data_IF_909223311030
#
_entry.id   IF_909223311030
#
_cell.length_a   1.000
_cell.length_b   1.000
_cell.length_c   1.000
_cell.angle_alpha   90.00
_cell.angle_beta   90.00
_cell.angle_gamma   90.00
#
_symmetry.space_group_name_H-M   'P 1'
#
loop_
_entity.id
_entity.type
_entity.pdbx_description
1 polymer ?
#
# COMPACT_ATOMS: atom_id res chain seq x y z
N UNK A 1 3.70 -30.11 -54.13
CA UNK A 1 5.25 -30.52 -54.95
C UNK A 1 5.27 -29.54 -56.35
N UNK A 2 6.11 -28.74 -56.04
CA UNK A 2 6.47 -28.35 -57.78
C UNK A 2 7.84 -27.08 -57.30
N UNK A 3 8.64 -27.13 -58.52
CA UNK A 3 10.23 -26.78 -58.06
C UNK A 3 10.94 -25.24 -57.99
N UNK A 4 12.53 -25.94 -57.08
CA UNK A 4 13.24 -24.52 -57.50
C UNK A 4 13.59 -23.90 -58.68
N UNK A 5 14.01 -22.71 -58.68
CA UNK A 5 14.68 -21.86 -59.19
C UNK A 5 15.20 -20.62 -59.09
N UNK A 6 16.45 -19.56 -58.66
CA UNK A 6 16.98 -20.15 -58.79
C UNK A 6 18.47 -18.54 -59.03
N UNK A 7 19.39 -18.39 -58.26
CA UNK A 7 20.09 -17.64 -58.92
C UNK A 7 19.76 -16.28 -59.45
N UNK A 8 20.91 -15.10 -59.10
CA UNK A 8 22.02 -14.84 -59.11
C UNK A 8 22.89 -13.39 -58.98
N UNK A 9 23.70 -12.89 -57.88
CA UNK A 9 24.59 -12.11 -58.20
C UNK A 9 24.63 -10.45 -58.38
N UNK A 10 25.56 -9.74 -57.74
CA UNK A 10 26.13 -8.54 -58.39
C UNK A 10 26.62 -7.96 -57.34
N UNK A 11 27.84 -7.73 -56.68
CA UNK A 11 29.21 -7.01 -56.69
C UNK A 11 28.75 -5.62 -56.82
N UNK A 12 29.53 -5.08 -55.08
CA UNK A 12 30.74 -4.70 -55.13
C UNK A 12 31.51 -3.29 -55.41
N UNK A 13 31.68 -2.38 -54.55
CA UNK A 13 32.68 -1.99 -54.32
C UNK A 13 33.43 -0.49 -55.25
N UNK A 14 33.14 0.95 -54.16
CA UNK A 14 34.28 1.64 -54.76
C UNK A 14 34.20 3.13 -54.14
N UNK A 15 35.69 3.97 -53.60
CA UNK A 15 35.46 4.38 -52.50
C UNK A 15 36.06 6.34 -52.68
N UNK A 16 36.01 7.19 -51.61
CA UNK A 16 36.54 7.77 -51.94
C UNK A 16 35.77 9.57 -51.13
N UNK A 17 36.06 9.98 -50.46
CA UNK A 17 36.07 11.62 -50.39
C UNK A 17 36.32 12.18 -49.39
N UNK A 18 37.05 13.03 -49.17
CA UNK A 18 38.00 13.79 -47.96
C UNK A 18 37.35 14.85 -47.65
N UNK A 19 37.27 15.21 -46.14
CA UNK A 19 37.58 16.93 -45.29
C UNK A 19 36.82 17.87 -45.56
N UNK A 20 36.08 18.47 -45.03
CA UNK A 20 36.58 20.03 -44.10
C UNK A 20 36.02 19.98 -43.07
N UNK A 21 36.92 21.38 -42.42
CA UNK A 21 36.08 21.45 -40.71
C UNK A 21 35.33 22.70 -41.24
N UNK A 22 34.74 23.23 -40.11
CA UNK A 22 34.18 24.33 -39.23
C UNK A 22 33.65 25.66 -39.70
N UNK A 23 32.90 26.77 -39.21
CA UNK A 23 32.41 26.91 -37.82
C UNK A 23 31.23 27.37 -37.51
N UNK A 24 30.83 27.62 -36.50
CA UNK A 24 29.62 28.45 -36.06
C UNK A 24 28.48 28.31 -35.21
N UNK A 25 28.11 28.87 -34.40
CA UNK A 25 27.25 28.34 -32.97
C UNK A 25 25.92 28.70 -33.25
N UNK A 26 25.32 28.01 -31.81
CA UNK A 26 23.71 27.97 -31.57
C UNK A 26 23.13 26.44 -31.29
N UNK A 27 23.17 26.46 -29.76
CA UNK A 27 21.92 25.34 -29.15
C UNK A 27 22.21 25.31 -27.58
N UNK A 28 20.91 26.15 -27.32
CA UNK A 28 20.66 25.75 -25.90
C UNK A 28 19.85 24.81 -26.22
N UNK A 29 19.70 23.81 -24.83
CA UNK A 29 18.77 22.68 -24.49
C UNK A 29 19.52 21.51 -24.71
N UNK A 30 19.70 20.56 -23.58
CA UNK A 30 19.26 19.37 -23.73
C UNK A 30 19.20 19.38 -21.84
N UNK A 31 17.95 19.11 -20.95
CA UNK A 31 17.85 18.45 -19.94
C UNK A 31 18.74 16.99 -19.45
N UNK A 32 19.91 17.07 -18.23
CA UNK A 32 20.07 16.05 -17.52
C UNK A 32 18.84 14.75 -17.33
N UNK A 33 18.89 13.83 -18.45
CA UNK A 33 18.15 13.15 -18.62
C UNK A 33 19.01 11.90 -17.07
N UNK A 34 18.55 12.43 -15.66
CA UNK A 34 18.54 11.67 -14.68
C UNK A 34 18.51 10.16 -15.02
N UNK A 35 19.06 9.15 -15.11
CA UNK A 35 19.19 7.77 -15.05
C UNK A 35 18.45 6.94 -14.25
N UNK A 36 17.02 6.34 -14.74
CA UNK A 36 16.43 5.20 -14.24
C UNK A 36 17.40 4.27 -13.70
N UNK A 37 18.20 4.13 -12.38
CA UNK A 37 18.61 2.70 -11.95
C UNK A 37 17.43 1.70 -11.10
N UNK A 38 16.80 0.88 -11.90
CA UNK A 38 15.73 0.14 -11.17
C UNK A 38 16.72 -0.99 -10.85
N UNK A 39 16.40 -0.89 -8.66
CA UNK A 39 16.82 -2.23 -8.49
C UNK A 39 15.79 -3.02 -8.33
N UNK A 40 15.69 -4.78 -7.62
CA UNK A 40 15.40 -5.93 -7.53
C UNK A 40 13.96 -5.58 -6.28
N UNK A 41 12.97 -5.00 -6.87
CA UNK A 41 12.00 -5.04 -5.66
C UNK A 41 10.89 -4.87 -6.74
N UNK A 42 9.98 -5.82 -6.86
CA UNK A 42 8.70 -5.51 -7.56
C UNK A 42 7.73 -4.74 -7.05
N UNK A 43 8.04 -3.17 -7.99
CA UNK A 43 6.90 -2.56 -7.97
C UNK A 43 6.20 -1.31 -7.28
N UNK A 44 7.30 -1.21 -6.49
CA UNK A 44 6.76 -0.18 -5.25
C UNK A 44 6.93 1.33 -6.11
N UNK A 45 6.01 1.86 -6.21
CA UNK A 45 6.54 3.36 -7.17
C UNK A 45 6.06 3.76 -5.62
N UNK A 46 6.77 4.48 -5.38
CA UNK A 46 6.47 5.74 -3.99
C UNK A 46 6.62 7.45 -5.41
N UNK A 47 5.34 7.65 -4.73
CA UNK A 47 4.64 9.28 -5.70
C UNK A 47 4.52 8.56 -6.96
N UNK A 48 2.94 8.95 -7.81
CA UNK A 48 2.76 9.63 -8.74
C UNK A 48 1.70 10.12 -9.03
N UNK A 49 1.45 10.77 -9.99
CA UNK A 49 0.02 12.12 -9.96
C UNK A 49 -1.12 11.24 -10.15
N UNK A 50 -2.33 11.87 -10.55
CA UNK A 50 -3.92 11.15 -10.66
C UNK A 50 -4.07 9.94 -10.79
N UNK A 51 -4.38 9.35 -10.37
CA UNK A 51 -4.14 7.43 -10.32
C UNK A 51 -5.07 7.11 -11.77
N UNK A 52 -5.64 8.08 -12.24
CA UNK A 52 -6.48 8.19 -13.26
C UNK A 52 -7.72 7.19 -13.18
N UNK A 53 -8.57 6.62 -14.19
CA UNK A 53 -9.63 5.72 -14.11
C UNK A 53 -9.29 4.28 -13.18
N UNK A 54 -9.96 3.30 -12.59
CA UNK A 54 -9.82 1.96 -12.03
C UNK A 54 -10.39 1.44 -12.97
N UNK A 55 -9.71 0.59 -13.82
CA UNK A 55 -10.55 -0.27 -15.16
C UNK A 55 -11.43 -1.53 -14.84
N UNK A 56 -12.39 -1.17 -15.61
CA UNK A 56 -13.78 -2.38 -15.06
C UNK A 56 -12.14 -3.77 -14.53
N UNK A 57 -13.53 -4.01 -13.21
CA UNK A 57 -13.23 -5.36 -12.23
C UNK A 57 -11.67 -4.89 -11.21
N UNK A 58 -11.61 -3.97 -11.37
CA UNK A 58 -10.63 -3.42 -10.24
C UNK A 58 -11.30 -2.36 -9.12
N UNK A 59 -10.17 -2.35 -8.24
CA UNK A 59 -10.62 -1.14 -7.20
C UNK A 59 -9.47 -0.54 -6.35
N UNK A 60 -9.56 0.35 -6.31
CA UNK A 60 -8.80 0.88 -4.85
C UNK A 60 -9.04 1.01 -3.70
N UNK A 61 -7.86 0.25 -3.09
CA UNK A 61 -7.79 -0.34 -1.54
C UNK A 61 -7.30 0.84 -0.43
N UNK A 62 -7.38 1.21 0.18
CA UNK A 62 -7.05 1.69 1.51
C UNK A 62 -7.03 0.80 2.48
N UNK A 63 -5.92 0.40 3.14
CA UNK A 63 -5.92 -0.76 3.87
C UNK A 63 -6.08 -0.37 5.86
N UNK A 64 -5.57 0.66 6.05
CA UNK A 64 -5.08 1.32 7.17
C UNK A 64 -5.63 2.57 7.30
N UNK A 65 -6.74 3.24 7.91
CA UNK A 65 -7.31 4.10 8.29
C UNK A 65 -8.30 4.12 9.82
N UNK A 66 -7.91 5.32 10.92
CA UNK A 66 -8.51 5.48 11.66
C UNK A 66 -9.80 6.64 11.43
N UNK A 67 -10.74 6.54 12.76
CA UNK A 67 -11.91 7.42 13.02
C UNK A 67 -11.85 7.86 14.01
N UNK A 68 -12.09 9.12 14.44
CA UNK A 68 -12.44 9.56 15.70
C UNK A 68 -12.54 8.29 17.09
N UNK A 69 -13.16 7.31 16.47
CA UNK A 69 -13.27 6.20 17.77
C UNK A 69 -11.93 5.27 18.06
N UNK A 70 -11.21 5.74 17.33
CA UNK A 70 -9.68 4.95 17.83
C UNK A 70 -9.26 5.70 18.95
N UNK A 71 -10.05 7.00 19.25
CA UNK A 71 -9.10 7.56 20.78
C UNK A 71 -8.02 8.71 19.95
N UNK A 72 -7.39 8.20 19.30
CA UNK A 72 -6.10 8.59 18.43
C UNK A 72 -6.27 9.99 17.21
N UNK A 73 -7.09 9.88 16.72
CA UNK A 73 -7.39 10.18 15.55
C UNK A 73 -8.61 11.08 15.67
N UNK A 74 -9.23 12.06 14.45
CA UNK A 74 -9.57 13.41 14.37
C UNK A 74 -10.92 13.22 13.58
N UNK A 75 -10.75 11.99 12.30
CA UNK A 75 -11.39 11.82 11.42
C UNK A 75 -13.13 11.20 11.57
N UNK A 76 -13.97 12.47 11.67
CA UNK A 76 -15.20 11.60 11.76
C UNK A 76 -15.80 11.04 10.15
N UNK A 77 -16.64 10.10 10.50
CA UNK A 77 -17.19 8.93 9.57
C UNK A 77 -17.72 9.93 8.56
N UNK A 78 -18.28 11.19 8.78
CA UNK A 78 -18.72 12.21 7.43
C UNK A 78 -17.31 12.94 6.64
N UNK A 79 -16.26 13.20 7.47
CA UNK A 79 -15.09 13.83 6.63
C UNK A 79 -14.58 12.58 6.03
N UNK A 80 -14.77 11.39 6.69
CA UNK A 80 -14.12 10.11 5.57
C UNK A 80 -14.26 10.13 4.57
N UNK A 81 -15.92 10.01 4.06
CA UNK A 81 -17.42 10.30 3.33
C UNK A 81 -16.81 11.00 2.28
N UNK A 82 -16.26 12.54 2.63
CA UNK A 82 -15.85 13.40 1.68
C UNK A 82 -14.92 13.30 0.93
N UNK A 83 -13.68 12.92 1.84
CA UNK A 83 -12.37 11.96 1.53
C UNK A 83 -12.18 10.75 0.71
N UNK A 84 -13.43 9.72 1.02
CA UNK A 84 -13.14 8.58 -0.02
C UNK A 84 -13.68 9.50 -1.51
N UNK A 85 -14.61 9.66 -1.43
CA UNK A 85 -15.38 10.51 -2.83
C UNK A 85 -14.17 11.16 -3.67
N UNK A 86 -13.54 12.36 -3.21
CA UNK A 86 -12.71 13.11 -3.23
C UNK A 86 -11.21 11.73 -3.85
N UNK A 87 -10.46 11.31 -2.96
CA UNK A 87 -9.21 10.63 -3.38
C UNK A 87 -10.05 9.17 -4.13
N UNK A 88 -11.41 8.79 -4.70
CA UNK A 88 -12.12 7.71 -4.95
C UNK A 88 -10.97 6.50 -5.23
N UNK A 89 -11.18 6.19 -3.53
CA UNK A 89 -11.42 5.23 -3.02
C UNK A 89 -12.52 4.19 -2.78
N UNK A 90 -12.85 2.50 -3.51
CA UNK A 90 -13.71 2.06 -4.02
C UNK A 90 -14.11 1.32 -2.55
N UNK A 91 -12.47 0.64 -1.47
CA UNK A 91 -12.93 0.22 -0.49
C UNK A 91 -11.62 0.51 0.74
N UNK A 92 -12.34 0.93 1.73
CA UNK A 92 -11.60 1.24 2.88
C UNK A 92 -11.40 0.59 4.01
N UNK A 93 -10.53 -0.16 4.33
CA UNK A 93 -10.35 -0.42 5.80
C UNK A 93 -10.32 0.47 6.98
N UNK A 94 -11.63 0.27 7.92
CA UNK A 94 -11.31 0.97 8.98
C UNK A 94 -10.90 0.01 9.77
N UNK A 95 -10.26 0.86 10.50
CA UNK A 95 -8.84 -0.01 11.69
C UNK A 95 -8.91 0.25 12.86
N UNK A 96 -9.77 1.30 13.18
CA UNK A 96 -9.24 1.65 14.92
C UNK A 96 -8.59 0.89 15.67
N UNK A 97 -8.18 1.60 16.94
CA UNK A 97 -7.51 1.01 17.77
C UNK A 97 -8.67 0.01 18.73
N UNK A 98 -8.58 -0.57 19.28
CA UNK A 98 -9.26 -1.35 20.00
C UNK A 98 -11.10 -1.87 19.78
N UNK A 99 -11.48 -0.95 18.38
CA UNK A 99 -12.82 -0.17 18.20
C UNK A 99 -13.02 -1.11 16.99
N UNK A 100 -14.55 -1.48 17.00
CA UNK A 100 -15.19 -1.61 15.49
C UNK A 100 -16.52 -0.58 15.18
N UNK A 101 -16.62 0.03 15.99
CA UNK A 101 -17.64 1.59 16.44
C UNK A 101 -17.83 1.77 14.78
N UNK A 102 -16.28 2.63 14.48
CA UNK A 102 -16.10 3.48 13.07
C UNK A 102 -16.57 2.66 12.01
N UNK A 103 -15.68 1.53 11.95
CA UNK A 103 -15.73 0.67 10.47
C UNK A 103 -17.80 0.67 10.77
N UNK A 104 -18.17 0.20 11.81
CA UNK A 104 -19.80 -0.50 11.63
C UNK A 104 -20.38 1.13 11.14
N UNK A 105 -20.04 2.39 11.80
CA UNK A 105 -20.44 3.73 11.25
C UNK A 105 -20.71 3.86 9.82
N UNK A 106 -19.48 3.74 9.52
CA UNK A 106 -19.20 3.72 8.09
C UNK A 106 -19.59 2.99 7.23
N UNK A 107 -19.95 1.51 7.74
CA UNK A 107 -20.97 0.99 6.72
C UNK A 107 -22.44 1.20 6.90
N UNK A 108 -22.44 1.73 7.89
CA UNK A 108 -24.21 2.31 7.95
C UNK A 108 -24.89 3.55 8.07
N UNK A 109 -23.73 4.49 7.62
CA UNK A 109 -23.76 5.45 6.74
C UNK A 109 -23.98 5.61 5.12
N UNK A 110 -23.10 4.57 4.73
CA UNK A 110 -23.02 4.20 2.95
C UNK A 110 -21.85 5.47 2.78
N UNK A 111 -20.32 5.47 3.01
CA UNK A 111 -19.65 6.51 3.39
C UNK A 111 -19.09 6.86 1.48
N UNK A 112 -19.84 5.91 0.78
CA UNK A 112 -19.40 5.86 -0.64
C UNK A 112 -18.59 5.03 -1.10
N UNK A 113 -18.05 4.45 -0.27
CA UNK A 113 -16.90 3.28 -0.54
C UNK A 113 -17.47 1.73 0.24
N UNK A 114 -16.71 0.72 -0.13
CA UNK A 114 -17.30 -0.94 0.32
C UNK A 114 -16.17 -0.86 1.61
N UNK A 115 -16.78 -0.48 2.97
CA UNK A 115 -16.04 -0.72 4.31
C UNK A 115 -15.96 -2.22 4.50
N UNK A 116 -14.32 -2.50 4.74
CA UNK A 116 -13.63 -3.83 5.50
C UNK A 116 -13.74 -3.54 6.85
N UNK A 117 -14.43 -4.05 7.71
CA UNK A 117 -14.13 -4.12 9.48
C UNK A 117 -12.77 -4.72 9.34
N UNK A 118 -12.20 -3.42 10.17
CA UNK A 118 -11.09 -3.86 11.10
C UNK A 118 -11.22 -3.57 12.23
N UNK A 119 -9.86 -4.17 12.90
CA UNK A 119 -9.16 -3.09 14.19
C UNK A 119 -8.16 -3.59 14.43
N UNK A 120 -6.95 -2.18 14.94
CA UNK A 120 -5.63 -2.33 14.72
C UNK A 120 -5.63 -2.57 16.90
N UNK A 121 -4.73 -3.77 16.96
CA UNK A 121 -5.03 -4.77 18.22
C UNK A 121 -3.79 -4.34 18.52
N UNK A 122 -3.36 -3.36 19.89
CA UNK A 122 -2.14 -3.06 20.43
C UNK A 122 -1.70 -4.35 21.49
N UNK A 123 -0.73 -5.01 21.17
CA UNK A 123 -0.09 -6.21 21.65
C UNK A 123 1.28 -5.60 22.44
N UNK A 124 1.80 -6.64 23.74
CA UNK A 124 3.19 -5.96 23.97
C UNK A 124 4.02 -6.32 23.03
N UNK A 125 3.44 -6.92 22.13
CA UNK A 125 4.77 -7.43 20.85
C UNK A 125 4.67 -6.12 19.93
N UNK A 126 3.55 -5.81 19.86
CA UNK A 126 3.42 -4.65 18.55
C UNK A 126 1.82 -4.53 18.41
N UNK A 127 1.55 -3.55 17.47
CA UNK A 127 0.23 -3.76 16.99
C UNK A 127 0.11 -4.45 15.87
N UNK A 128 -1.00 -5.33 15.68
CA UNK A 128 -1.34 -6.00 14.59
C UNK A 128 -2.49 -5.96 13.92
N UNK A 129 -2.95 -5.56 12.85
CA UNK A 129 -4.59 -5.64 12.00
C UNK A 129 -5.12 -6.87 11.96
N UNK A 130 -6.61 -7.02 12.37
CA UNK A 130 -7.17 -7.81 12.21
C UNK A 130 -8.48 -7.38 11.03
N UNK A 131 -8.13 -8.02 9.72
CA UNK A 131 -9.34 -7.46 9.10
C UNK A 131 -10.36 -8.63 9.04
N UNK A 132 -11.94 -8.09 8.06
CA UNK A 132 -12.57 -8.85 7.70
C UNK A 132 -12.98 -9.24 9.16
N UNK A 133 -13.42 -8.58 10.02
CA UNK A 133 -13.83 -8.85 11.88
C UNK A 133 -15.34 -8.74 12.08
N UNK A 134 -15.97 -9.45 12.57
CA UNK A 134 -17.42 -9.47 13.16
C UNK A 134 -17.55 -8.79 14.45
N UNK A 135 -16.87 -9.45 15.31
CA UNK A 135 -16.63 -9.08 16.94
C UNK A 135 -14.97 -8.46 16.95
N UNK A 136 -15.26 -7.81 17.85
CA UNK A 136 -13.77 -7.03 18.73
C UNK A 136 -13.06 -7.89 18.82
N UNK A 137 -11.60 -7.44 18.98
CA UNK A 137 -10.96 -8.19 19.83
C UNK A 137 -10.64 -7.85 21.53
N UNK A 138 -10.44 -8.80 22.66
CA UNK A 138 -10.37 -7.35 23.50
C UNK A 138 -8.57 -7.24 23.93
N UNK A 139 -9.34 -6.42 25.11
CA UNK A 139 -7.77 -5.59 25.20
C UNK A 139 -6.58 -6.58 26.09
N UNK A 140 -5.43 -6.13 25.64
CA UNK A 140 -4.37 -6.67 26.82
C UNK A 140 -4.06 -7.96 26.46
N UNK A 141 -4.34 -8.49 25.22
CA UNK A 141 -4.28 -9.71 25.09
C UNK A 141 -2.86 -10.34 24.45
N UNK A 142 -2.14 -11.46 25.17
CA UNK A 142 -0.63 -11.70 24.35
C UNK A 142 -1.01 -12.29 22.92
N UNK A 143 -0.02 -11.86 21.98
CA UNK A 143 -0.08 -11.53 19.99
C UNK A 143 -0.43 -13.37 19.90
N UNK A 144 0.09 -14.78 20.35
CA UNK A 144 -0.86 -15.53 20.06
C UNK A 144 -2.64 -15.62 20.52
N UNK A 145 -2.53 -15.36 21.62
CA UNK A 145 -4.53 -15.10 21.82
C UNK A 145 -4.95 -13.91 20.40
N UNK A 146 -4.35 -12.69 19.97
CA UNK A 146 -5.04 -12.16 19.35
C UNK A 146 -5.09 -12.67 17.94
N UNK A 147 -4.13 -13.17 17.23
CA UNK A 147 -4.30 -13.99 16.04
C UNK A 147 -4.91 -14.91 16.20
N UNK A 148 -4.86 -16.31 17.42
CA UNK A 148 -6.09 -17.06 17.20
C UNK A 148 -7.52 -16.72 16.82
N UNK A 149 -7.71 -15.45 17.86
CA UNK A 149 -9.02 -14.67 17.79
C UNK A 149 -9.49 -14.19 16.32
N UNK A 150 -8.69 -13.35 15.55
CA UNK A 150 -8.52 -12.78 14.42
C UNK A 150 -9.04 -14.77 13.48
N UNK A 151 -8.17 -15.53 13.73
CA UNK A 151 -8.26 -16.86 12.94
C UNK A 151 -10.07 -17.20 13.21
N UNK A 152 -10.38 -17.83 14.04
CA UNK A 152 -11.26 -17.94 14.67
C UNK A 152 -12.92 -17.10 13.62
N UNK A 153 -12.96 -15.93 13.12
CA UNK A 153 -13.58 -15.06 12.39
C UNK A 153 -13.01 -14.87 11.43
N UNK A 154 -12.27 -15.59 10.77
CA UNK A 154 -11.84 -16.14 9.12
C UNK A 154 -11.33 -14.77 9.05
N UNK A 155 -10.61 -14.14 9.92
CA UNK A 155 -10.38 -12.68 9.34
C UNK A 155 -8.50 -13.04 9.00
N UNK A 156 -8.29 -11.66 8.34
CA UNK A 156 -6.51 -11.25 7.76
C UNK A 156 -5.62 -10.92 8.79
N UNK A 157 -4.66 -11.42 9.41
CA UNK A 157 -3.51 -10.99 9.59
C UNK A 157 -2.52 -9.75 8.90
N UNK A 158 -2.99 -8.91 9.47
CA UNK A 158 -1.91 -7.58 8.48
C UNK A 158 -1.10 -7.36 9.68
N UNK A 159 0.58 -7.25 9.47
CA UNK A 159 1.12 -6.17 9.97
C UNK A 159 1.17 -5.13 9.80
N UNK A 160 0.94 -4.07 10.39
CA UNK A 160 0.77 -2.71 9.74
C UNK A 160 2.27 -1.86 10.08
N UNK A 161 2.77 -0.90 9.55
CA UNK A 161 4.39 -0.06 10.09
C UNK A 161 4.87 -1.36 10.51
N UNK A 162 5.26 -2.24 10.22
CA UNK A 162 5.87 -3.53 11.36
C UNK A 162 7.70 -3.29 11.59
N UNK A 163 8.03 -2.29 10.65
CA UNK A 163 9.53 -2.31 11.16
C UNK A 163 9.93 -0.37 11.53
N UNK A 164 9.01 0.38 11.65
CA UNK A 164 9.01 1.27 11.90
C UNK A 164 8.97 2.12 13.40
N UNK A 165 10.52 2.12 13.97
CA UNK A 165 10.95 2.06 15.32
C UNK A 165 10.20 3.50 16.14
N UNK A 166 9.69 4.20 15.39
CA UNK A 166 8.59 5.62 16.04
C UNK A 166 7.11 5.26 16.14
N UNK A 167 6.82 3.94 16.11
CA UNK A 167 4.98 3.45 16.42
C UNK A 167 5.69 2.06 16.86
N UNK A 168 4.10 1.50 17.54
CA UNK A 168 4.00 0.28 18.35
C UNK A 168 4.09 -1.00 17.67
N UNK A 169 5.32 -0.70 16.41
CA UNK A 169 5.32 -1.75 15.40
C UNK A 169 5.65 -3.19 16.14
N UNK A 170 5.46 -4.66 15.72
CA UNK A 170 5.96 -5.28 16.02
C UNK A 170 7.51 -5.59 15.70
N UNK A 171 8.02 -4.87 14.88
CA UNK A 171 9.92 -5.19 14.89
C UNK A 171 10.13 -6.40 14.25
N UNK A 172 11.42 -6.43 14.13
CA UNK A 172 12.01 -7.69 13.28
C UNK A 172 11.50 -8.90 14.12
N UNK A 173 11.44 -8.80 15.05
CA UNK A 173 11.41 -10.06 15.93
C UNK A 173 10.37 -10.85 16.08
N UNK A 174 9.10 -9.92 16.38
CA UNK A 174 7.56 -10.06 16.16
C UNK A 174 7.21 -10.46 14.45
N UNK A 175 7.61 -9.91 14.01
CA UNK A 175 7.84 -10.18 12.41
C UNK A 175 8.30 -11.18 11.78
N UNK A 176 9.51 -12.34 12.49
CA UNK A 176 9.89 -13.02 11.64
C UNK A 176 8.90 -14.61 12.81
N UNK A 177 8.11 -13.99 13.93
CA UNK A 177 7.75 -14.96 14.84
C UNK A 177 6.52 -15.32 14.61
N UNK A 178 6.01 -14.33 13.64
CA UNK A 178 4.87 -14.61 13.09
C UNK A 178 4.17 -15.48 11.88
N UNK A 179 5.72 -15.48 11.13
CA UNK A 179 5.87 -15.55 9.79
C UNK A 179 6.20 -17.42 10.29
N UNK A 180 7.00 -17.55 10.78
CA UNK A 180 7.57 -18.88 11.15
C UNK A 180 6.40 -19.78 11.56
N UNK A 181 5.61 -19.12 12.23
CA UNK A 181 3.92 -19.61 12.54
C UNK A 181 2.87 -19.96 11.77
N UNK A 182 3.16 -19.24 10.24
CA UNK A 182 1.96 -18.90 9.05
C UNK A 182 1.10 -17.75 9.60
N UNK A 183 1.21 -17.55 10.64
CA UNK A 183 0.37 -16.53 11.05
C UNK A 183 0.53 -14.89 10.50
N UNK A 184 1.34 -14.77 9.56
CA UNK A 184 1.93 -13.11 8.69
C UNK A 184 1.21 -13.13 7.50
N UNK A 185 -0.05 -13.18 7.35
CA UNK A 185 -1.38 -13.37 6.02
C UNK A 185 -0.41 -11.79 4.93
N UNK A 186 -0.31 -10.76 5.63
CA UNK A 186 0.06 -9.54 4.89
C UNK A 186 1.19 -8.74 5.46
N UNK A 187 2.18 -7.78 5.12
CA UNK A 187 2.57 -7.12 5.63
C UNK A 187 2.27 -5.49 4.75
N UNK A 188 1.95 -4.85 5.52
CA UNK A 188 2.09 -3.27 5.11
C UNK A 188 4.11 -2.61 4.98
N UNK A 189 3.78 -2.66 3.52
CA UNK A 189 5.11 -2.28 2.88
C UNK A 189 4.98 -0.90 2.41
N UNK A 190 3.75 -0.47 2.42
CA UNK A 190 3.93 1.21 2.13
C UNK A 190 2.59 1.57 3.39
N UNK A 191 3.26 2.49 4.07
CA UNK A 191 2.67 3.32 5.01
C UNK A 191 2.98 4.63 5.00
N UNK A 192 1.72 5.61 4.58
CA UNK A 192 1.96 6.57 4.25
C UNK A 192 2.45 8.09 5.39
N UNK A 193 2.72 6.94 6.91
CA UNK A 193 2.36 7.82 7.46
C UNK A 193 4.18 7.93 8.21
N UNK A 194 4.89 7.26 7.36
CA UNK A 194 5.97 6.77 7.59
C UNK A 194 7.45 7.71 6.92
N UNK A 195 8.34 8.55 7.20
CA UNK A 195 8.34 9.56 6.44
C UNK A 195 10.14 9.20 6.58
N UNK A 196 10.84 8.08 6.81
CA UNK A 196 11.78 7.79 6.61
C UNK A 196 11.53 6.39 5.87
N UNK A 197 11.61 6.83 4.65
CA UNK A 197 11.50 5.35 3.29
C UNK A 197 12.44 4.29 3.48
N UNK A 198 13.47 4.28 4.51
CA UNK A 198 14.07 3.41 4.63
C UNK A 198 12.78 1.77 5.15
N UNK A 199 12.45 2.45 6.53
CA UNK A 199 11.51 1.33 7.12
C UNK A 199 10.25 0.96 6.06
N UNK A 200 10.02 1.25 5.19
CA UNK A 200 8.92 0.96 4.22
C UNK A 200 9.75 0.40 3.63
N UNK A 201 11.10 0.45 3.18
CA UNK A 201 11.82 -0.39 2.06
C UNK A 201 12.27 -1.44 3.02
N UNK A 202 12.51 -1.70 3.95
CA UNK A 202 12.32 -2.68 4.57
C UNK A 202 11.57 -3.98 5.10
N UNK A 203 10.39 -2.37 4.72
CA UNK A 203 9.05 -4.15 5.16
C UNK A 203 8.79 -4.37 3.56
N UNK A 204 9.02 -4.10 2.72
CA UNK A 204 9.17 -4.41 1.50
C UNK A 204 10.02 -5.66 1.44
N UNK A 205 11.60 -5.79 1.40
CA UNK A 205 12.60 -6.10 1.33
C UNK A 205 12.21 -7.88 2.50
N UNK A 206 11.41 -7.58 3.48
CA UNK A 206 10.77 -8.31 4.22
C UNK A 206 10.15 -9.62 3.60
N UNK A 207 8.92 -8.44 3.23
CA UNK A 207 7.48 -9.12 2.39
C UNK A 207 8.20 -9.91 1.28
N UNK A 208 8.86 -9.68 0.53
CA UNK A 208 9.57 -9.91 -0.83
C UNK A 208 10.35 -11.68 -0.58
N UNK A 209 11.71 -11.17 0.32
CA UNK A 209 12.04 -12.22 0.53
C UNK A 209 11.56 -13.84 1.12
N UNK A 210 10.38 -13.58 1.86
CA UNK A 210 9.09 -14.69 2.39
C UNK A 210 8.55 -15.13 1.76
N UNK A 211 8.13 -13.85 0.41
CA UNK A 211 6.73 -15.13 -0.34
C UNK A 211 5.66 -14.09 0.33
N UNK A 212 5.33 -13.16 1.15
CA UNK A 212 4.23 -12.52 1.93
C UNK A 212 3.88 -11.71 0.84
N UNK A 213 2.16 -11.91 0.85
CA UNK A 213 1.35 -10.59 0.03
C UNK A 213 1.81 -9.40 0.32
N UNK A 214 1.98 -8.74 -0.18
CA UNK A 214 1.90 -6.76 0.01
C UNK A 214 1.39 -5.90 0.15
N UNK A 215 0.46 -4.95 1.22
CA UNK A 215 0.08 -3.73 1.32
C UNK A 215 0.03 -2.59 1.80
N UNK A 216 -0.57 -1.56 1.35
CA UNK A 216 -0.38 -0.16 1.49
C UNK A 216 -1.48 0.50 2.32
N UNK A 217 -1.41 1.34 2.95
CA UNK A 217 -2.91 1.93 4.43
C UNK A 217 -2.04 3.44 4.44
N UNK A 218 -3.17 4.77 4.14
CA UNK A 218 -2.83 5.60 4.74
C UNK A 218 -2.29 5.84 6.14
N UNK A 219 -2.51 4.37 6.69
CA UNK A 219 -2.76 4.98 8.05
C UNK A 219 -3.47 6.74 9.12
N UNK A 220 -4.32 6.96 8.17
CA UNK A 220 -4.78 8.65 8.28
C UNK A 220 -5.35 8.44 9.90
N UNK A 221 -4.77 9.65 10.40
CA UNK A 221 -5.47 9.77 11.82
C UNK A 221 -6.55 11.34 11.68
N UNK A 222 -6.25 11.92 10.87
CA UNK A 222 -6.71 13.45 10.22
C UNK A 222 -7.33 12.95 8.70
N UNK A 223 -8.26 13.86 7.72
CA UNK A 223 -9.21 14.16 6.72
C UNK A 223 -8.02 13.96 5.90
N UNK A 224 -6.71 14.57 6.39
CA UNK A 224 -5.84 15.08 5.07
C UNK A 224 -5.21 14.20 4.82
N UNK A 225 -4.76 13.19 5.64
CA UNK A 225 -4.40 11.65 5.46
C UNK A 225 -4.67 10.59 4.52
N UNK A 226 -6.05 10.68 4.24
CA UNK A 226 -6.38 9.84 3.57
C UNK A 226 -6.70 9.45 2.21
N UNK A 227 -6.41 8.38 1.58
CA UNK A 227 -5.93 8.09 -0.01
C UNK A 227 -4.47 8.16 -0.12
N UNK A 228 -3.50 8.79 0.96
CA UNK A 228 -1.98 8.81 0.70
C UNK A 228 -1.39 7.59 0.64
N UNK A 229 -1.89 6.48 0.94
CA UNK A 229 -1.39 5.16 0.37
C UNK A 229 -2.46 4.46 -0.17
N UNK A 230 -2.77 3.62 -1.06
CA UNK A 230 -3.16 2.43 -1.27
C UNK A 230 -2.77 1.67 -2.42
N UNK A 231 -3.96 0.40 -2.31
CA UNK A 231 -3.93 -0.55 -3.72
C UNK A 231 -4.95 -0.40 -4.13
N UNK A 232 -4.43 -1.02 -6.24
CA UNK A 232 -4.91 -1.15 -7.17
C UNK A 232 -4.69 -2.37 -7.15
N UNK A 233 -5.99 -3.17 -7.25
CA UNK A 233 -6.07 -4.49 -7.14
C UNK A 233 -7.03 -5.29 -7.84
N UNK A 234 -7.58 -6.23 -8.34
CA UNK A 234 -8.86 -7.01 -8.80
C UNK A 234 -9.50 -6.72 -7.84
N UNK A 235 -10.74 -6.32 -8.17
CA UNK A 235 -12.08 -6.37 -7.10
C UNK A 235 -12.24 -7.67 -6.43
N UNK A 236 -13.03 -7.89 -5.36
CA UNK A 236 -12.50 -9.48 -4.27
C UNK A 236 -13.84 -9.43 -3.58
N UNK A 237 -14.01 -10.50 -3.05
CA UNK A 237 -15.25 -11.29 -2.51
C UNK A 237 -14.88 -11.46 -0.84
N UNK A 238 -14.54 -10.96 -0.24
CA UNK A 238 -14.27 -11.75 1.28
C UNK A 238 -12.74 -11.65 1.45
N UNK A 239 -12.13 -12.42 2.95
CA UNK A 239 -11.09 -12.28 3.14
C UNK A 239 -10.03 -13.56 2.56
N UNK A 240 -10.72 -14.81 1.89
CA UNK A 240 -9.50 -15.60 1.11
C UNK A 240 -9.84 -14.69 -0.43
N UNK A 241 -10.57 -14.36 -1.24
CA UNK A 241 -10.28 -13.50 -2.46
C UNK A 241 -9.61 -12.44 -2.39
N UNK A 242 -9.54 -11.66 -1.24
CA UNK A 242 -8.53 -10.93 -1.06
C UNK A 242 -6.90 -10.95 -1.25
N UNK A 243 -6.92 -12.12 0.13
CA UNK A 243 -5.34 -12.33 -0.06
C UNK A 243 -5.09 -13.31 -1.35
N UNK A 244 -5.99 -13.99 -1.99
CA UNK A 244 -5.45 -14.87 -3.59
C UNK A 244 -5.08 -13.52 -4.57
N UNK A 245 -5.86 -12.65 -4.32
CA UNK A 245 -5.92 -11.35 -5.79
C UNK A 245 -4.72 -10.63 -5.13
N UNK A 246 -4.14 -10.17 -3.78
CA UNK A 246 -3.16 -9.16 -3.31
C UNK A 246 -1.81 -9.45 -3.87
N UNK A 247 -1.71 -10.56 -5.00
CA UNK A 247 -0.44 -10.39 -5.66
C UNK A 247 -0.62 -9.82 -6.63
N UNK A 248 -1.36 -9.66 -6.87
CA UNK A 248 -2.05 -8.66 -8.20
C UNK A 248 -1.77 -7.04 -8.13
N UNK A 249 -2.10 -6.57 -7.25
CA UNK A 249 -1.68 -5.25 -6.73
C UNK A 249 -0.83 -4.54 -7.14
N UNK A 250 -0.95 -2.87 -8.01
CA UNK A 250 -0.26 -2.50 -7.72
C UNK A 250 -0.07 -1.45 -6.26
N UNK A 251 1.19 -0.87 -5.85
CA UNK A 251 1.17 0.20 -4.49
C UNK A 251 1.32 1.15 -5.43
N UNK A 252 0.21 2.06 -4.37
CA UNK A 252 0.66 3.82 -4.69
C UNK A 252 0.45 4.26 -3.45
N UNK A 253 1.29 5.32 -2.99
CA UNK A 253 1.84 5.88 -1.87
C UNK A 253 2.76 7.49 -1.97
N UNK A 254 2.54 8.27 -0.96
CA UNK A 254 3.08 9.47 -0.67
C UNK A 254 3.31 9.09 0.75
N UNK A 255 4.66 9.83 1.23
CA UNK A 255 4.43 10.16 2.93
C UNK A 255 3.38 11.70 3.10
N UNK A 256 2.45 11.91 3.92
CA UNK A 256 1.89 12.67 4.15
C UNK A 256 2.15 13.00 5.52
N UNK A 257 2.02 14.25 6.08
CA UNK A 257 2.52 14.74 7.42
C UNK A 257 0.83 14.45 8.06
N UNK A 258 0.49 13.88 9.09
CA UNK A 258 -0.66 14.36 9.86
C UNK A 258 -0.49 14.95 10.67
N UNK A 259 -1.62 15.94 11.17
CA UNK A 259 -2.17 16.09 11.86
C UNK A 259 -1.94 15.95 13.31
N UNK A 260 -0.87 16.35 14.09
CA UNK A 260 -0.26 15.74 15.44
C UNK A 260 -1.51 15.66 16.44
N UNK A 261 -2.38 15.03 17.08
CA UNK A 261 -2.90 15.01 17.75
C UNK A 261 -2.70 15.74 19.41
N UNK A 262 -3.72 16.79 19.13
CA UNK A 262 -3.00 18.12 20.57
C UNK A 262 -4.21 17.64 21.30
N UNK A 263 -4.37 17.04 22.63
CA UNK A 263 -5.44 17.07 23.52
C UNK A 263 -5.74 18.73 24.14
N UNK A 264 -7.06 18.93 23.68
CA UNK A 264 -7.47 20.33 24.26
C UNK A 264 -7.02 21.57 23.48
N UNK A 265 -7.83 21.97 22.63
CA UNK A 265 -8.27 23.43 22.52
C UNK A 265 -9.48 23.50 22.03
N UNK A 266 -10.53 23.08 23.05
CA UNK A 266 -11.33 23.98 22.40
C UNK A 266 -11.69 25.12 22.79
N UNK A 267 -12.67 25.90 22.25
CA UNK A 267 -12.80 27.51 21.81
C UNK A 267 -12.79 28.22 23.39
#
# INVERSE_FOLDING_TARGET
>A
MDRRAGRRQGRALGPGGTRRRDPGPGGRGAGERADQRQGPGRGVTWRLPDPGPVPPGRVRVDCHVHTVHSGDAVSTVEQIAKRVAAERIDVLCVTDHHSLDGAWEAVERDIGARVVVGEEIRTRAGEVIGLFLAERIPYVLPLPEVVRRIRDQRGVIYAPHPLDPNRTSLGAEGLRELHEHGALDVVEVCNAKISDPEHNAAAANFAARNDIPAAAGSDAHDPQGIGAAYLHMPDFDGPTDFLRKLPEARIWGEHRDHVGWQPGRGS
#
